data_IF_405058679004
#
_entry.id   IF_405058679004
#
_cell.length_a   1.000
_cell.length_b   1.000
_cell.length_c   1.000
_cell.angle_alpha   90.00
_cell.angle_beta   90.00
_cell.angle_gamma   90.00
#
_symmetry.space_group_name_H-M   'P 1'
#
loop_
_entity.id
_entity.type
_entity.pdbx_description
1 polymer ?
#
# COMPACT_ATOMS: atom_id res chain seq x y z
N UNK A 1 -3.70 20.08 15.31
CA UNK A 1 -5.45 20.23 14.91
C UNK A 1 -5.07 20.62 13.44
N UNK A 2 -4.89 19.65 13.04
CA UNK A 2 -4.47 19.60 11.59
C UNK A 2 -5.31 20.23 10.87
N UNK A 3 -5.08 21.65 9.83
CA UNK A 3 -6.37 22.12 9.26
C UNK A 3 -6.87 21.02 7.88
N UNK A 4 -7.85 20.47 7.88
CA UNK A 4 -8.07 19.38 7.25
C UNK A 4 -8.77 20.12 5.76
N UNK A 5 -8.06 20.51 5.25
CA UNK A 5 -8.59 20.98 3.42
C UNK A 5 -9.58 20.60 3.24
N UNK A 6 -10.91 20.86 3.06
CA UNK A 6 -12.12 20.66 2.96
C UNK A 6 -12.51 20.45 0.85
N UNK A 7 -11.62 21.60 0.81
CA UNK A 7 -11.57 21.95 -0.71
C UNK A 7 -10.82 20.82 -1.46
N UNK A 8 -11.23 20.35 -2.58
CA UNK A 8 -10.60 19.42 -3.31
C UNK A 8 -9.60 20.03 -3.41
N UNK A 9 -9.29 21.07 -4.42
CA UNK A 9 -8.01 21.69 -4.71
C UNK A 9 -7.00 22.22 -4.16
N UNK A 10 -7.62 22.10 -2.97
CA UNK A 10 -6.01 22.43 -2.31
C UNK A 10 -5.81 20.86 -1.36
N UNK A 11 -6.41 19.53 -1.33
CA UNK A 11 -6.36 18.66 -0.64
C UNK A 11 -5.41 17.74 -2.06
N UNK A 12 -6.24 17.90 -3.37
CA UNK A 12 -5.46 17.06 -3.90
C UNK A 12 -4.13 16.96 -4.35
N UNK A 13 -3.24 16.15 -4.40
CA UNK A 13 -1.81 16.06 -4.79
C UNK A 13 -1.16 16.83 -6.02
N UNK A 14 -1.65 16.20 -6.68
CA UNK A 14 -1.42 16.60 -8.24
C UNK A 14 -2.79 17.71 -9.13
N UNK A 15 -1.86 18.43 -9.81
CA UNK A 15 -3.06 19.45 -10.15
C UNK A 15 -3.84 19.19 -11.50
N UNK A 16 -3.36 18.14 -12.11
CA UNK A 16 -4.69 17.07 -12.92
C UNK A 16 -5.71 17.05 -12.90
N UNK A 17 -5.63 16.24 -11.68
CA UNK A 17 -7.04 15.73 -11.44
C UNK A 17 -8.15 16.65 -11.06
N UNK A 18 -9.33 16.20 -11.82
CA UNK A 18 -10.33 16.86 -11.31
C UNK A 18 -11.22 15.94 -10.32
N UNK A 19 -12.13 17.08 -9.35
CA UNK A 19 -13.10 16.57 -8.67
C UNK A 19 -14.74 15.84 -8.99
N UNK A 20 -14.84 16.16 -10.21
CA UNK A 20 -15.92 15.55 -10.93
C UNK A 20 -15.27 13.81 -11.30
N UNK A 21 -14.47 14.01 -12.03
CA UNK A 21 -13.32 13.29 -12.35
C UNK A 21 -13.32 11.63 -11.21
N UNK A 22 -13.01 12.15 -10.26
CA UNK A 22 -12.88 11.55 -9.29
C UNK A 22 -13.79 10.81 -8.37
N UNK A 23 -14.96 11.88 -8.19
CA UNK A 23 -16.11 11.06 -7.80
C UNK A 23 -17.03 10.46 -8.52
N UNK A 24 -16.86 10.53 -9.87
CA UNK A 24 -17.69 9.68 -11.03
C UNK A 24 -17.02 8.38 -10.93
N UNK A 25 -15.56 8.10 -10.91
CA UNK A 25 -14.94 7.18 -11.05
C UNK A 25 -14.68 6.38 -9.46
N UNK A 26 -14.92 7.04 -8.23
CA UNK A 26 -15.27 6.32 -7.09
C UNK A 26 -16.78 5.64 -6.98
N UNK A 27 -17.43 6.67 -7.49
CA UNK A 27 -19.03 6.01 -7.47
C UNK A 27 -18.91 4.86 -8.44
N UNK A 28 -18.53 4.81 -9.40
CA UNK A 28 -18.78 3.89 -10.67
C UNK A 28 -17.89 2.78 -10.42
N UNK A 29 -17.10 2.93 -9.71
CA UNK A 29 -16.16 1.57 -9.11
C UNK A 29 -16.79 0.93 -8.15
N UNK A 30 -17.68 1.36 -7.34
CA UNK A 30 -18.41 0.72 -6.21
C UNK A 30 -19.53 0.57 -6.83
N UNK A 31 -20.04 1.24 -7.31
CA UNK A 31 -22.13 0.93 -7.83
C UNK A 31 -21.96 -0.05 -8.90
N UNK A 32 -20.89 0.11 -9.94
CA UNK A 32 -21.04 -0.91 -10.70
C UNK A 32 -20.25 -1.46 -11.46
N UNK A 33 -18.86 -1.27 -11.35
CA UNK A 33 -17.62 -2.58 -11.66
C UNK A 33 -17.28 -3.30 -10.83
N UNK A 34 -17.86 -3.15 -9.81
CA UNK A 34 -17.75 -4.07 -8.09
C UNK A 34 -18.93 -5.33 -8.49
N UNK A 35 -20.02 -4.75 -8.74
CA UNK A 35 -21.22 -5.98 -8.80
C UNK A 35 -20.85 -6.43 -9.83
N UNK A 36 -20.19 -5.77 -11.18
CA UNK A 36 -20.95 -6.76 -12.57
C UNK A 36 -19.35 -8.17 -12.36
N UNK A 37 -17.86 -7.71 -11.84
CA UNK A 37 -17.02 -8.10 -11.67
C UNK A 37 -17.58 -9.18 -10.39
N UNK A 38 -18.24 -9.29 -9.46
CA UNK A 38 -18.64 -9.84 -8.88
C UNK A 38 -19.64 -10.85 -9.58
N UNK A 39 -20.66 -10.46 -10.30
CA UNK A 39 -21.62 -11.08 -10.98
C UNK A 39 -20.59 -12.29 -12.25
N UNK A 40 -20.02 -11.70 -12.77
CA UNK A 40 -19.52 -12.34 -14.10
C UNK A 40 -18.48 -13.44 -12.96
N UNK A 41 -17.77 -12.99 -12.12
CA UNK A 41 -16.84 -14.43 -11.63
C UNK A 41 -18.25 -15.50 -10.77
N UNK A 42 -19.06 -14.81 -10.40
CA UNK A 42 -20.01 -16.10 -9.78
C UNK A 42 -20.98 -16.83 -11.23
N UNK A 43 -20.31 -16.59 -12.53
CA UNK A 43 -21.10 -17.20 -13.34
C UNK A 43 -20.12 -18.87 -13.42
N UNK A 44 -21.01 -19.95 -13.40
CA UNK A 44 -20.25 -21.05 -13.37
C UNK A 44 -19.45 -21.48 -15.23
N UNK A 45 -20.48 -20.54 -15.67
CA UNK A 45 -20.28 -21.13 -17.18
C UNK A 45 -18.98 -19.84 -17.34
N UNK A 46 -18.23 -19.05 -16.98
CA UNK A 46 -17.29 -18.18 -17.38
C UNK A 46 -16.00 -19.34 -17.52
N UNK A 47 -15.55 -19.00 -18.92
CA UNK A 47 -13.93 -19.79 -18.96
C UNK A 47 -12.90 -19.59 -18.55
N UNK A 48 -12.31 -20.51 -18.26
CA UNK A 48 -10.80 -20.15 -17.30
C UNK A 48 -10.12 -18.89 -17.34
N UNK A 49 -10.28 -18.85 -19.23
CA UNK A 49 -9.35 -17.38 -19.87
C UNK A 49 -10.13 -16.05 -19.49
N UNK A 50 -11.43 -16.18 -19.63
CA UNK A 50 -12.72 -15.02 -18.81
C UNK A 50 -12.39 -15.13 -17.36
N UNK A 51 -11.90 -15.77 -16.68
CA UNK A 51 -11.74 -15.80 -15.17
C UNK A 51 -10.45 -15.28 -15.07
N UNK A 52 -9.59 -15.60 -15.56
CA UNK A 52 -8.25 -14.87 -15.70
C UNK A 52 -8.30 -13.75 -15.68
N UNK A 53 -8.69 -13.11 -16.76
CA UNK A 53 -8.63 -11.52 -17.37
C UNK A 53 -9.96 -10.58 -16.43
N UNK A 54 -11.13 -11.09 -15.93
CA UNK A 54 -11.67 -10.71 -15.10
C UNK A 54 -11.22 -10.20 -13.87
N UNK A 55 -10.41 -11.31 -13.14
CA UNK A 55 -9.57 -11.61 -12.10
C UNK A 55 -8.18 -10.04 -12.17
N UNK A 56 -7.36 -10.33 -13.37
CA UNK A 56 -6.55 -9.21 -13.07
C UNK A 56 -7.12 -7.37 -13.64
N UNK A 57 -8.10 -7.75 -14.26
CA UNK A 57 -9.21 -6.15 -14.43
C UNK A 57 -9.36 -6.07 -12.77
N UNK A 58 -9.77 -6.63 -12.28
CA UNK A 58 -9.86 -6.63 -10.80
C UNK A 58 -9.05 -5.43 -9.84
N UNK A 59 -7.65 -6.48 -9.88
CA UNK A 59 -6.72 -6.11 -9.12
C UNK A 59 -5.85 -4.88 -9.67
N UNK A 60 -6.01 -4.93 -11.25
CA UNK A 60 -5.13 -3.93 -12.15
C UNK A 60 -6.58 -1.96 -11.50
N UNK A 61 -7.88 -2.25 -11.42
CA UNK A 61 -8.66 -1.36 -10.86
C UNK A 61 -8.82 -1.22 -9.37
N UNK A 62 -8.91 -2.19 -8.56
CA UNK A 62 -8.64 -2.04 -7.02
C UNK A 62 -6.75 -0.91 -7.13
N UNK A 63 -5.98 -1.32 -7.91
CA UNK A 63 -4.69 -0.78 -7.85
C UNK A 63 -4.65 1.00 -8.17
N UNK A 64 -5.57 0.90 -9.33
CA UNK A 64 -5.72 2.46 -9.59
C UNK A 64 -6.62 3.22 -8.82
N UNK A 65 -7.70 2.79 -8.01
CA UNK A 65 -8.49 3.12 -6.76
C UNK A 65 -7.32 3.53 -5.53
N UNK A 66 -7.02 3.21 -5.29
CA UNK A 66 -6.18 3.29 -4.62
C UNK A 66 -5.04 4.40 -4.68
N UNK A 67 -4.23 4.55 -5.87
CA UNK A 67 -3.43 5.37 -6.40
C UNK A 67 -4.20 6.97 -6.95
N UNK A 68 -5.65 6.81 -7.23
CA UNK A 68 -6.65 7.96 -7.38
C UNK A 68 -7.30 8.37 -5.91
N UNK A 69 -7.12 7.67 -4.87
CA UNK A 69 -7.50 8.24 -3.68
C UNK A 69 -6.54 8.91 -2.90
N UNK A 70 -5.48 8.63 -3.20
CA UNK A 70 -3.93 9.17 -2.80
C UNK A 70 -3.84 10.76 -4.05
N UNK A 71 -3.84 10.47 -4.51
CA UNK A 71 -3.88 11.43 -6.06
C UNK A 71 -4.57 12.74 -5.29
N UNK A 72 -6.13 12.37 -5.16
CA UNK A 72 -7.20 13.12 -4.55
C UNK A 72 -7.02 13.55 -3.51
N UNK A 73 -6.05 13.44 -2.90
CA UNK A 73 -5.58 13.92 -1.29
C UNK A 73 -6.34 13.34 0.36
N UNK A 74 -7.07 12.10 -0.04
CA UNK A 74 -7.32 11.39 1.16
C UNK A 74 -6.07 11.19 2.08
N UNK A 75 -6.72 11.21 3.52
CA UNK A 75 -5.57 10.56 4.42
C UNK A 75 -4.80 9.55 3.93
N UNK A 76 -3.73 9.33 4.62
CA UNK A 76 -3.26 7.98 3.70
C UNK A 76 -3.40 6.65 4.72
N UNK A 77 -3.40 7.10 6.42
CA UNK A 77 -4.12 6.06 7.25
C UNK A 77 -5.36 5.50 6.60
N UNK A 78 -6.18 6.20 5.94
CA UNK A 78 -7.56 5.59 5.26
C UNK A 78 -6.48 4.45 4.31
N UNK A 79 -5.75 4.83 3.26
CA UNK A 79 -5.41 4.10 2.17
C UNK A 79 -4.41 2.96 2.72
N UNK A 80 -4.35 3.09 3.79
CA UNK A 80 -3.84 1.61 4.20
C UNK A 80 -4.24 0.60 4.64
N UNK A 81 -5.73 0.38 4.72
CA UNK A 81 -6.53 -0.76 4.67
C UNK A 81 -7.04 -0.80 3.17
N UNK A 82 -7.14 0.17 2.08
CA UNK A 82 -7.30 -0.11 0.35
C UNK A 82 -5.80 -1.03 0.03
N UNK A 83 -4.89 -1.19 0.95
CA UNK A 83 -3.65 -2.05 0.86
C UNK A 83 -3.97 -3.76 0.63
N UNK A 84 -4.97 -4.19 1.66
CA UNK A 84 -5.17 -5.59 2.21
C UNK A 84 -6.18 -6.12 0.75
N UNK A 85 -6.72 -5.22 0.19
CA UNK A 85 -7.57 -5.28 -1.19
C UNK A 85 -7.14 -5.56 -2.37
N UNK A 86 -6.03 -4.84 -2.42
CA UNK A 86 -5.23 -4.49 -3.46
C UNK A 86 -4.23 -5.79 -3.47
N UNK A 87 -3.60 -6.28 -2.46
CA UNK A 87 -2.90 -7.21 -2.30
C UNK A 87 -3.74 -8.99 -2.41
N UNK A 88 -4.68 -8.76 -2.36
CA UNK A 88 -5.76 -9.96 -2.40
C UNK A 88 -5.99 -10.16 -3.55
N UNK A 89 -6.69 -9.08 -4.13
CA UNK A 89 -6.67 -8.98 -5.79
C UNK A 89 -5.86 -9.32 -6.85
N UNK A 90 -4.54 -9.00 -6.38
CA UNK A 90 -3.06 -9.73 -6.98
C UNK A 90 -3.27 -11.05 -6.88
N UNK A 91 -3.48 -11.73 -5.30
CA UNK A 91 -2.76 -13.15 -5.25
C UNK A 91 -4.12 -13.87 -5.49
N UNK A 92 -5.67 -13.34 -5.45
CA UNK A 92 -6.79 -14.11 -6.53
C UNK A 92 -6.18 -14.59 -8.19
N UNK A 93 -5.85 -13.27 -8.66
CA UNK A 93 -5.50 -13.39 -10.23
C UNK A 93 -4.35 -14.17 -10.19
N UNK A 94 -3.09 -14.16 -9.36
CA UNK A 94 -1.73 -15.06 -9.26
C UNK A 94 -2.34 -16.74 -9.45
N UNK A 95 -3.20 -16.38 -8.71
CA UNK A 95 -3.52 -18.08 -7.93
C UNK A 95 -4.23 -18.87 -9.66
N UNK A 96 -5.39 -18.47 -10.30
CA UNK A 96 -5.90 -18.03 -11.67
C UNK A 96 -5.10 -18.28 -12.46
N UNK A 97 -3.73 -17.83 -12.83
CA UNK A 97 -2.89 -17.51 -13.19
C UNK A 97 -2.21 -18.85 -13.44
N UNK A 98 -1.97 -19.13 -12.43
CA UNK A 98 -0.62 -20.60 -12.17
C UNK A 98 -1.46 -21.86 -12.48
N UNK A 99 -3.00 -21.56 -12.07
CA UNK A 99 -3.94 -22.88 -12.63
C UNK A 99 -3.75 -22.71 -14.01
N UNK A 100 -4.16 -22.04 -14.90
CA UNK A 100 -4.28 -21.81 -16.11
C UNK A 100 -2.56 -22.01 -16.91
N UNK A 101 -1.63 -21.05 -16.40
CA UNK A 101 -0.57 -22.45 -17.11
C UNK A 101 0.13 -23.51 -17.11
N UNK A 102 -0.43 -23.96 -15.66
CA UNK A 102 -0.31 -25.62 -15.10
C UNK A 102 1.14 -25.45 -14.50
N UNK A 103 1.73 -24.05 -13.98
CA UNK A 103 2.50 -24.01 -13.53
C UNK A 103 2.88 -23.01 -11.70
N UNK A 104 2.97 -24.07 -10.82
CA UNK A 104 2.73 -22.83 -9.46
C UNK A 104 3.75 -22.10 -9.20
N UNK A 105 4.91 -22.30 -9.57
CA UNK A 105 5.66 -21.05 -9.89
C UNK A 105 5.11 -19.86 -10.33
N UNK A 106 4.37 -20.07 -11.52
CA UNK A 106 4.15 -18.78 -12.36
C UNK A 106 4.17 -17.60 -11.80
N UNK A 107 4.90 -16.39 -12.08
CA UNK A 107 4.51 -14.77 -11.30
C UNK A 107 3.81 -13.98 -12.17
N UNK A 108 3.15 -13.77 -11.38
CA UNK A 108 1.90 -12.66 -11.77
C UNK A 108 2.46 -11.31 -12.40
N UNK A 109 3.50 -10.99 -11.94
CA UNK A 109 4.28 -10.00 -12.93
C UNK A 109 5.27 -10.84 -13.44
N UNK A 110 6.04 -10.06 -14.90
CA UNK A 110 7.03 -10.32 -15.67
C UNK A 110 8.04 -8.81 -15.68
N UNK A 111 9.25 -9.57 -15.26
CA UNK A 111 10.08 -8.06 -14.86
C UNK A 111 10.36 -7.88 -16.94
N UNK A 112 10.49 -8.91 -17.45
CA UNK A 112 11.16 -8.06 -18.68
C UNK A 112 9.45 -7.32 -19.23
N UNK A 113 8.71 -7.61 -19.09
CA UNK A 113 7.49 -6.18 -19.64
C UNK A 113 7.28 -4.99 -18.40
N UNK A 114 7.69 -4.10 -19.17
CA UNK A 114 7.83 -2.77 -18.53
C UNK A 114 6.30 -2.45 -17.43
N UNK A 115 5.11 -2.86 -18.27
CA UNK A 115 3.75 -2.16 -17.14
C UNK A 115 3.67 -3.01 -16.19
N UNK A 116 4.43 -4.89 -15.96
CA UNK A 116 4.44 -5.45 -14.77
C UNK A 116 5.15 -4.88 -13.75
N UNK A 117 6.35 -4.54 -14.75
CA UNK A 117 7.89 -4.12 -13.62
C UNK A 117 7.59 -3.20 -13.10
N UNK A 118 7.08 -1.95 -13.48
CA UNK A 118 6.43 -0.41 -13.21
C UNK A 118 5.32 -0.84 -11.74
N UNK A 119 3.96 -1.46 -11.86
CA UNK A 119 3.37 -1.66 -11.39
C UNK A 119 3.72 -2.77 -10.46
N UNK A 120 4.58 -3.71 -10.05
CA UNK A 120 5.39 -4.65 -8.93
C UNK A 120 6.42 -3.86 -8.28
N UNK A 121 7.05 -3.10 -9.25
CA UNK A 121 7.91 -1.88 -7.75
C UNK A 121 6.74 -0.36 -7.35
N UNK A 122 6.23 -0.56 -7.90
CA UNK A 122 5.23 0.44 -7.27
C UNK A 122 4.04 -0.08 -5.61
N UNK A 123 3.41 -0.87 -6.10
CA UNK A 123 3.12 -1.63 -5.20
C UNK A 123 3.67 -2.12 -4.30
N UNK A 124 4.89 -2.34 -3.91
CA UNK A 124 6.08 -2.69 -2.81
C UNK A 124 5.98 -1.09 -2.77
N UNK A 125 6.75 -0.13 -3.34
CA UNK A 125 7.06 1.56 -2.69
C UNK A 125 6.20 1.52 -2.24
N UNK A 126 4.77 1.60 -2.81
CA UNK A 126 3.42 2.09 -1.56
C UNK A 126 3.57 1.20 -0.55
N UNK A 127 3.38 0.04 -0.24
CA UNK A 127 3.58 -0.99 0.79
C UNK A 127 4.32 -0.29 1.93
N UNK A 128 5.93 0.18 1.31
CA UNK A 128 6.75 0.35 2.12
C UNK A 128 6.26 1.86 2.96
N UNK A 129 6.06 2.94 1.88
CA UNK A 129 5.51 4.00 2.46
C UNK A 129 4.39 4.11 3.21
N UNK A 130 3.36 3.18 3.64
CA UNK A 130 2.47 3.38 3.77
C UNK A 130 2.59 2.57 4.92
N UNK A 131 3.70 1.90 5.62
CA UNK A 131 4.26 1.32 6.57
C UNK A 131 3.69 0.09 6.90
N UNK A 132 3.21 -0.76 5.87
CA UNK A 132 2.62 -1.54 5.49
C UNK A 132 3.55 -3.14 5.34
N UNK A 133 4.90 -3.01 5.62
CA UNK A 133 5.76 -4.01 5.40
C UNK A 133 5.20 -5.05 5.35
N UNK A 134 4.53 -5.56 6.75
CA UNK A 134 3.78 -6.77 6.45
C UNK A 134 2.89 -7.87 5.37
N UNK A 135 2.83 -6.81 4.04
CA UNK A 135 2.70 -6.74 2.68
C UNK A 135 3.53 -7.96 2.03
N UNK A 136 4.85 -7.15 2.36
CA UNK A 136 5.59 -7.76 1.53
C UNK A 136 6.31 -8.96 1.13
N UNK A 137 5.88 -9.93 2.34
CA UNK A 137 6.39 -11.22 1.68
C UNK A 137 5.10 -11.46 0.92
N UNK A 138 3.92 -11.23 1.28
CA UNK A 138 2.78 -11.71 0.33
C UNK A 138 2.98 -11.55 -1.40
N UNK A 139 3.56 -10.16 -1.20
CA UNK A 139 3.66 -9.35 -2.89
C UNK A 139 4.87 -9.82 -3.59
N UNK A 140 5.82 -10.68 -2.75
CA UNK A 140 6.71 -11.01 -3.25
C UNK A 140 6.37 -12.96 -3.61
N UNK A 141 5.58 -13.23 -2.94
CA UNK A 141 4.95 -14.37 -3.42
C UNK A 141 4.44 -14.51 -4.90
N UNK A 142 4.03 -13.22 -5.32
CA UNK A 142 3.45 -12.97 -6.86
C UNK A 142 4.83 -12.93 -7.92
N UNK A 143 6.15 -12.98 -7.38
CA UNK A 143 7.30 -12.93 -8.33
C UNK A 143 8.12 -13.88 -8.27
N UNK A 144 7.60 -15.44 -7.81
CA UNK A 144 8.28 -16.60 -7.76
C UNK A 144 9.98 -16.31 -9.12
N UNK A 145 9.42 -16.65 -10.34
CA UNK A 145 10.23 -16.81 -11.21
C UNK A 145 11.45 -15.46 -11.07
N UNK A 146 11.28 -14.24 -10.75
CA UNK A 146 12.28 -12.98 -10.80
C UNK A 146 13.01 -12.84 -9.19
N UNK A 147 12.26 -14.09 -8.35
CA UNK A 147 13.22 -13.85 -6.80
C UNK A 147 14.85 -13.57 -7.40
N UNK A 148 15.36 -12.41 -6.93
CA UNK A 148 17.15 -12.08 -7.02
C UNK A 148 17.50 -12.26 -8.16
N UNK A 149 16.03 -11.57 -9.11
CA UNK A 149 17.19 -11.65 -10.64
C UNK A 149 16.99 -9.71 -10.84
N UNK A 150 16.73 -8.87 -9.93
CA UNK A 150 16.46 -7.10 -9.96
C UNK A 150 17.01 -6.82 -8.94
N UNK A 151 17.99 -5.74 -8.80
CA UNK A 151 18.88 -5.66 -7.79
C UNK A 151 17.91 -4.08 -7.54
N UNK A 152 17.01 -3.85 -8.15
CA UNK A 152 16.26 -2.46 -7.41
C UNK A 152 14.68 -3.16 -6.74
N UNK A 153 14.58 -4.27 -7.38
CA UNK A 153 13.03 -4.86 -6.64
C UNK A 153 13.88 -5.58 -5.51
N UNK A 154 15.03 -6.25 -5.59
CA UNK A 154 15.44 -6.49 -4.20
C UNK A 154 15.74 -5.78 -3.41
N UNK A 155 16.70 -4.59 -3.54
CA UNK A 155 16.46 -3.67 -3.04
C UNK A 155 15.56 -2.78 -1.77
N UNK A 156 14.30 -2.93 -2.80
CA UNK A 156 12.86 -2.68 -1.92
C UNK A 156 12.89 -3.77 -1.36
N UNK A 157 12.93 -5.01 -1.55
CA UNK A 157 11.70 -6.37 -0.61
C UNK A 157 13.07 -7.15 0.19
N UNK A 158 14.11 -7.21 0.38
CA UNK A 158 15.05 -7.69 0.78
C UNK A 158 14.88 -7.78 2.33
N UNK A 159 14.99 -6.29 2.84
CA UNK A 159 14.92 -5.60 4.33
C UNK A 159 13.99 -6.54 4.70
N UNK A 160 12.84 -7.00 4.48
CA UNK A 160 11.25 -7.54 4.89
C UNK A 160 11.28 -8.76 4.99
N UNK A 161 12.37 -9.53 3.88
CA UNK A 161 12.31 -10.75 3.75
C UNK A 161 13.03 -11.95 4.60
N UNK A 162 13.08 -13.34 4.86
CA UNK A 162 13.91 -13.89 5.83
C UNK A 162 15.24 -13.85 5.11
N UNK A 163 16.24 -13.79 6.03
CA UNK A 163 17.62 -14.17 5.11
C UNK A 163 17.51 -15.30 4.37
N UNK A 164 18.36 -15.09 2.98
CA UNK A 164 18.50 -15.95 1.88
C UNK A 164 20.16 -15.88 1.60
N UNK A 165 20.51 -16.81 1.40
CA UNK A 165 22.14 -17.03 0.42
C UNK A 165 22.62 -15.68 -0.38
N UNK A 166 23.83 -15.52 -0.15
CA UNK A 166 24.30 -14.26 -1.53
C UNK A 166 24.14 -14.39 -2.46
N UNK A 167 23.30 -13.53 -3.60
CA UNK A 167 23.47 -14.28 -4.71
C UNK A 167 24.31 -13.07 -5.77
N UNK A 168 25.28 -13.41 -6.62
CA UNK A 168 26.08 -13.02 -7.58
C UNK A 168 25.89 -12.43 -8.58
N UNK A 169 24.37 -12.43 -8.70
CA UNK A 169 23.28 -12.16 -9.78
C UNK A 169 23.17 -10.17 -9.49
N UNK A 170 24.34 -9.36 -10.25
CA UNK A 170 23.93 -8.43 -10.29
C UNK A 170 23.03 -7.79 -11.77
N UNK A 171 21.68 -7.54 -11.53
CA UNK A 171 20.99 -7.36 -12.93
C UNK A 171 19.77 -6.22 -12.73
N UNK A 172 19.58 -5.44 -13.64
CA UNK A 172 18.58 -4.49 -13.06
C UNK A 172 17.28 -5.07 -14.66
N UNK A 173 16.47 -4.11 -14.98
CA UNK A 173 15.38 -4.36 -15.70
C UNK A 173 15.08 -3.14 -16.11
N UNK A 174 14.74 -2.40 -17.40
CA UNK A 174 14.48 -1.69 -17.65
C UNK A 174 15.92 -0.39 -17.26
N UNK A 175 16.78 -0.03 -18.26
CA UNK A 175 17.86 0.99 -17.61
C UNK A 175 17.35 2.16 -17.61
N UNK A 176 15.90 3.00 -17.93
CA UNK A 176 15.76 4.26 -17.48
C UNK A 176 14.32 4.03 -16.83
N UNK A 177 14.62 4.86 -15.61
CA UNK A 177 15.70 5.35 -15.10
C UNK A 177 16.38 4.63 -13.67
N UNK A 178 16.28 3.42 -14.14
CA UNK A 178 16.65 2.22 -13.09
C UNK A 178 18.10 2.37 -13.29
N UNK A 179 19.47 2.40 -14.20
CA UNK A 179 20.47 2.32 -14.21
C UNK A 179 21.10 3.65 -13.51
N UNK A 180 20.13 4.61 -13.02
CA UNK A 180 20.51 5.59 -12.12
C UNK A 180 20.44 4.92 -10.97
N UNK A 181 19.17 4.98 -10.57
CA UNK A 181 19.23 3.57 -8.86
C UNK A 181 20.10 3.18 -8.84
N UNK A 182 20.42 2.57 -9.73
CA UNK A 182 21.46 1.23 -9.43
C UNK A 182 22.49 2.38 -9.00
N UNK A 183 23.06 3.34 -9.88
CA UNK A 183 24.26 4.00 -9.03
C UNK A 183 24.25 4.61 -8.31
N UNK A 184 23.03 5.39 -7.90
CA UNK A 184 22.97 5.18 -5.95
C UNK A 184 22.66 4.24 -5.22
N UNK A 185 22.62 3.21 -5.51
CA UNK A 185 22.53 1.96 -4.74
C UNK A 185 23.68 2.09 -3.97
N UNK A 186 24.88 1.87 -5.35
CA UNK A 186 25.96 1.65 -5.25
C UNK A 186 27.28 2.66 -4.26
N UNK A 187 26.73 4.38 -4.37
CA UNK A 187 27.14 4.91 -3.92
C UNK A 187 27.35 5.47 -2.48
N UNK A 188 28.98 5.29 -1.99
CA UNK A 188 28.86 5.63 -0.60
C UNK A 188 28.52 7.63 -0.08
N UNK A 189 28.71 7.98 -1.08
CA UNK A 189 28.62 9.83 -0.95
C UNK A 189 27.02 10.02 -0.78
N UNK A 190 26.59 10.20 0.04
CA UNK A 190 25.11 11.32 0.02
C UNK A 190 24.42 12.36 -0.75
N UNK A 191 25.87 13.12 -0.87
CA UNK A 191 25.44 14.03 -2.32
C UNK A 191 25.16 13.74 -3.64
N UNK A 192 26.02 12.68 -3.63
CA UNK A 192 26.17 11.87 -4.74
C UNK A 192 25.16 10.86 -5.07
N UNK A 193 24.29 10.34 -4.15
CA UNK A 193 22.90 9.67 -3.96
C UNK A 193 22.17 10.41 -4.29
N UNK A 194 21.98 11.41 -3.44
CA UNK A 194 20.54 12.54 -3.46
C UNK A 194 21.00 13.36 -5.15
N UNK A 195 21.93 13.54 -5.61
CA UNK A 195 22.30 14.16 -7.26
C UNK A 195 21.68 13.30 -8.07
N UNK A 196 21.79 11.78 -8.33
CA UNK A 196 21.57 10.62 -8.99
C UNK A 196 20.16 10.53 -8.70
N UNK A 197 19.36 10.34 -7.59
CA UNK A 197 18.38 10.01 -7.42
C UNK A 197 17.43 11.06 -8.05
N UNK A 198 17.91 12.70 -7.84
CA UNK A 198 16.96 13.75 -8.38
C UNK A 198 16.77 13.36 -9.82
N UNK A 199 17.94 12.88 -10.44
CA UNK A 199 17.53 13.08 -11.84
C UNK A 199 16.89 11.88 -12.54
N UNK A 200 16.94 10.76 -11.86
CA UNK A 200 15.81 9.64 -11.98
C UNK A 200 14.29 10.06 -11.46
N UNK A 201 14.75 10.52 -10.82
CA UNK A 201 12.79 10.95 -10.80
C UNK A 201 12.33 12.12 -11.71
N UNK A 202 13.66 12.82 -12.11
CA UNK A 202 13.16 13.92 -13.33
C UNK A 202 12.80 13.20 -14.34
N UNK A 203 13.75 12.15 -15.07
CA UNK A 203 13.60 10.93 -16.17
C UNK A 203 12.28 10.48 -16.18
N UNK A 204 11.64 10.08 -14.74
CA UNK A 204 10.60 9.41 -14.73
C UNK A 204 9.87 8.89 -15.41
N UNK A 205 9.10 10.23 -15.62
CA UNK A 205 8.47 9.99 -16.49
C UNK A 205 7.92 10.17 -17.90
N UNK A 206 9.02 10.05 -18.39
CA UNK A 206 9.46 10.49 -19.52
C UNK A 206 9.99 8.88 -20.18
N UNK A 207 10.77 8.21 -19.13
CA UNK A 207 11.52 6.82 -19.27
C UNK A 207 9.96 5.97 -19.63
N UNK A 208 9.15 6.43 -18.86
CA UNK A 208 7.38 5.47 -19.07
C UNK A 208 6.82 6.14 -19.86
N UNK A 209 7.32 6.97 -21.16
CA UNK A 209 6.25 7.41 -21.96
C UNK A 209 5.67 6.23 -22.78
N UNK A 210 6.04 4.97 -23.04
CA UNK A 210 5.34 3.82 -23.44
C UNK A 210 4.39 3.21 -22.79
N UNK A 211 3.86 3.55 -21.64
CA UNK A 211 2.87 3.03 -20.66
C UNK A 211 1.92 3.46 -20.63
N UNK A 212 0.65 2.84 -20.70
CA UNK A 212 -0.77 3.10 -20.59
C UNK A 212 -1.24 4.24 -19.69
N UNK A 213 -0.50 4.32 -19.11
CA UNK A 213 -0.98 5.28 -18.06
C UNK A 213 0.15 7.11 -18.43
N UNK A 214 0.71 7.09 -19.44
CA UNK A 214 1.51 7.95 -19.73
C UNK A 214 0.66 8.91 -20.82
N UNK A 215 0.24 10.59 -20.21
CA UNK A 215 -0.54 11.62 -21.00
C UNK A 215 -1.87 11.10 -20.68
N UNK A 216 -2.28 10.12 -19.48
CA UNK A 216 -3.70 10.17 -20.00
C UNK A 216 -4.62 11.13 -18.64
N UNK A 217 -3.90 12.29 -18.44
CA UNK A 217 -4.19 13.21 -17.88
C UNK A 217 -4.98 14.10 -19.20
N UNK A 218 -4.40 14.09 -19.83
CA UNK A 218 -5.06 14.95 -21.17
C UNK A 218 -6.18 14.38 -21.67
N UNK A 219 -6.99 12.90 -21.62
CA UNK A 219 -7.92 12.73 -22.35
C UNK A 219 -9.00 12.02 -21.23
N UNK A 220 -9.34 13.32 -20.09
CA UNK A 220 -10.08 13.23 -19.30
C UNK A 220 -11.52 14.19 -20.16
N UNK A 221 -12.55 13.55 -20.33
CA UNK A 221 -14.11 14.14 -20.99
C UNK A 221 -14.18 14.95 -20.10
N UNK A 222 -15.22 15.93 -20.84
CA UNK A 222 -16.59 17.03 -19.98
C UNK A 222 -16.85 16.48 -18.93
N UNK A 223 -17.64 14.85 -18.80
CA UNK A 223 -18.14 14.09 -18.04
C UNK A 223 -17.70 13.19 -16.98
N UNK A 224 -16.10 13.77 -16.89
CA UNK A 224 -15.06 12.95 -16.05
C UNK A 224 -14.62 11.45 -15.98
N UNK A 225 -14.96 11.04 -17.60
CA UNK A 225 -13.92 9.55 -17.83
C UNK A 225 -13.03 9.82 -18.48
N UNK A 226 -11.91 9.22 -18.24
CA UNK A 226 -10.48 9.22 -18.18
C UNK A 226 -10.06 8.13 -17.63
N UNK A 227 -8.43 8.25 -18.05
CA UNK A 227 -7.53 6.99 -17.27
C UNK A 227 -6.31 7.69 -16.25
N UNK A 228 -6.69 8.79 -15.31
CA UNK A 228 -5.51 9.71 -14.94
C UNK A 228 -5.69 9.33 -13.39
N UNK A 229 -4.74 8.94 -12.76
CA UNK A 229 -5.02 8.04 -11.21
C UNK A 229 -3.23 8.94 -10.81
N UNK A 230 -2.75 9.65 -11.52
CA UNK A 230 -1.97 10.11 -10.58
C UNK A 230 -0.16 9.45 -11.73
N UNK A 231 0.60 10.39 -11.21
CA UNK A 231 1.82 9.86 -11.86
C UNK A 231 2.87 9.81 -10.49
N UNK A 232 3.20 8.64 -10.60
CA UNK A 232 4.13 8.51 -9.34
C UNK A 232 4.96 7.38 -8.96
N UNK A 233 6.21 7.87 -8.29
CA UNK A 233 7.45 7.11 -8.18
C UNK A 233 7.38 6.70 -7.45
N UNK A 234 6.26 6.06 -6.77
CA UNK A 234 6.47 5.35 -5.26
C UNK A 234 7.57 4.26 -5.13
N UNK A 235 8.18 4.12 -5.79
CA UNK A 235 9.78 2.97 -5.98
C UNK A 235 10.53 3.73 -5.24
N UNK A 236 10.77 4.73 -6.33
CA UNK A 236 12.31 5.74 -6.04
C UNK A 236 11.86 6.26 -4.61
N UNK A 237 10.80 6.90 -4.32
CA UNK A 237 10.15 7.45 -2.73
C UNK A 237 10.62 6.37 -1.80
N UNK A 238 10.19 5.36 -2.46
CA UNK A 238 10.48 3.93 -1.05
C UNK A 238 11.98 3.86 -0.74
N UNK A 239 12.73 4.01 -2.00
CA UNK A 239 14.21 3.70 -2.07
C UNK A 239 14.70 5.41 -0.85
N UNK A 240 14.60 5.76 -1.44
CA UNK A 240 14.83 7.22 -0.52
C UNK A 240 14.22 6.93 1.20
N UNK A 241 13.19 6.49 1.39
CA UNK A 241 12.78 6.43 2.47
C UNK A 241 14.03 5.11 3.56
N UNK A 242 13.99 3.98 1.82
CA UNK A 242 14.85 2.94 3.40
C UNK A 242 16.09 3.10 3.31
N UNK A 243 16.88 3.74 2.58
CA UNK A 243 18.39 4.09 2.38
C UNK A 243 18.72 5.33 2.81
N UNK A 244 17.52 6.50 3.49
CA UNK A 244 17.78 7.69 4.25
C UNK A 244 18.66 8.80 3.33
N UNK A 245 18.15 8.94 1.70
CA UNK A 245 18.31 9.39 0.98
C UNK A 245 17.89 11.07 1.24
N UNK A 246 18.74 11.93 1.05
CA UNK A 246 18.34 13.29 1.08
C UNK A 246 17.07 13.61 -0.01
N UNK A 247 16.38 13.83 0.14
CA UNK A 247 14.95 13.79 -1.19
C UNK A 247 15.09 15.84 -1.15
N UNK A 248 15.87 16.47 -0.15
CA UNK A 248 15.47 18.24 0.29
C UNK A 248 15.57 18.76 -1.70
N UNK A 249 16.32 18.23 -2.47
CA UNK A 249 16.14 19.53 -3.68
C UNK A 249 15.53 18.83 -4.83
N UNK A 250 14.81 17.35 -4.71
CA UNK A 250 13.93 17.41 -5.65
C UNK A 250 12.29 16.98 -4.80
N UNK A 251 12.21 17.15 -3.63
CA UNK A 251 11.24 16.55 -2.62
C UNK A 251 9.65 17.37 -3.27
N UNK A 252 9.74 18.47 -4.19
CA UNK A 252 8.72 18.99 -4.56
C UNK A 252 8.52 18.50 -6.06
N UNK A 253 9.27 17.88 -6.73
CA UNK A 253 8.99 17.52 -8.15
C UNK A 253 7.91 16.52 -8.18
N UNK A 254 6.82 16.90 -9.14
CA UNK A 254 5.48 16.66 -9.46
C UNK A 254 5.18 15.03 -9.06
N UNK A 255 6.12 14.20 -9.64
CA UNK A 255 5.90 12.85 -9.15
C UNK A 255 6.34 12.25 -8.09
N UNK A 256 7.18 13.10 -7.68
CA UNK A 256 7.85 12.24 -6.17
C UNK A 256 6.36 12.77 -4.68
N UNK A 257 6.50 11.02 -4.59
CA UNK A 257 5.07 11.75 -3.05
C UNK A 257 5.82 11.68 -2.15
N UNK A 258 6.31 12.83 -1.42
CA UNK A 258 6.76 13.45 -0.83
C UNK A 258 5.74 13.52 0.45
N UNK A 259 4.49 13.60 0.50
CA UNK A 259 3.52 13.26 1.74
C UNK A 259 3.39 12.05 2.24
N UNK A 260 4.48 10.87 1.24
CA UNK A 260 4.26 9.25 1.96
C UNK A 260 5.80 9.16 2.27
N UNK A 261 6.20 9.77 1.99
CA UNK A 261 7.51 9.75 2.46
C UNK A 261 8.17 10.54 4.50
N UNK A 262 7.09 11.49 4.13
CA UNK A 262 6.90 12.43 5.43
C UNK A 262 5.90 11.38 6.59
N UNK A 263 4.64 10.97 5.54
CA UNK A 263 4.16 10.09 6.53
C UNK A 263 5.36 8.93 7.25
N UNK A 264 5.83 7.76 6.36
CA UNK A 264 6.65 6.56 6.65
C UNK A 264 7.52 7.35 7.76
N UNK A 265 8.29 8.28 7.62
CA UNK A 265 9.21 9.08 8.44
C UNK A 265 8.73 9.15 9.90
N UNK A 266 7.39 9.97 10.05
CA UNK A 266 6.65 10.54 10.82
C UNK A 266 6.19 8.89 12.12
N UNK A 267 5.50 7.99 10.84
CA UNK A 267 4.39 6.65 11.41
C UNK A 267 5.15 6.19 12.87
N UNK A 268 4.69 6.17 13.34
CA UNK A 268 4.77 5.55 14.30
C UNK A 268 3.90 4.06 15.00
N UNK A 269 4.42 3.11 14.77
CA UNK A 269 3.71 1.97 14.37
C UNK A 269 2.72 1.43 15.93
N UNK A 270 0.83 1.87 15.07
CA UNK A 270 -0.09 1.09 15.84
C UNK A 270 0.29 0.55 17.02
N UNK A 271 0.38 0.21 18.06
CA UNK A 271 0.49 -0.65 19.13
C UNK A 271 -0.54 -1.72 18.82
N UNK A 272 -1.17 -2.00 17.85
CA UNK A 272 -2.15 -3.34 17.66
C UNK A 272 -1.18 -4.27 16.53
N UNK A 273 -0.06 -3.97 15.69
CA UNK A 273 0.08 -5.14 14.93
C UNK A 273 1.26 -5.10 14.84
N UNK A 274 2.61 -4.60 16.40
CA UNK A 274 3.41 -6.09 16.42
C UNK A 274 3.39 -6.80 16.38
N UNK A 275 3.86 -8.27 16.12
CA UNK A 275 4.34 -9.09 16.07
C UNK A 275 4.26 -9.40 17.41
N UNK A 276 4.32 -10.50 18.60
CA UNK A 276 4.14 -10.35 19.91
C UNK A 276 5.97 -10.27 20.05
N UNK A 277 6.87 -9.21 21.15
CA UNK A 277 8.12 -9.16 21.24
C UNK A 277 8.14 -10.35 21.77
N UNK A 278 9.52 -10.70 21.20
CA UNK A 278 10.10 -11.81 21.95
C UNK A 278 10.94 -11.76 22.97
N UNK A 279 10.18 -12.68 24.10
CA UNK A 279 10.23 -12.57 25.28
C UNK A 279 11.59 -11.90 26.35
N UNK A 280 11.19 -10.52 26.62
CA UNK A 280 12.99 -10.08 26.61
C UNK A 280 12.78 -8.15 26.90
N UNK A 281 12.17 -8.00 27.96
CA UNK A 281 12.06 -6.47 28.42
C UNK A 281 10.96 -5.21 28.67
N UNK A 282 10.99 -5.64 29.69
CA UNK A 282 9.87 -4.58 30.13
C UNK A 282 8.75 -4.36 29.62
N UNK A 283 7.53 -5.01 30.47
CA UNK A 283 5.91 -4.92 29.46
C UNK A 283 4.90 -3.68 30.52
N UNK A 284 5.09 -3.18 29.41
CA UNK A 284 3.68 -1.88 30.02
C UNK A 284 2.26 -2.99 29.90
N UNK A 285 2.18 -2.96 30.98
CA UNK A 285 0.80 -4.05 31.53
C UNK A 285 -0.65 -3.44 30.89
N UNK A 286 -0.91 -3.77 29.95
CA UNK A 286 -1.93 -2.67 29.83
C UNK A 286 -3.41 -3.41 30.60
N UNK A 287 -4.12 -2.66 31.36
CA UNK A 287 -5.17 -2.97 32.33
C UNK A 287 -5.96 -3.52 31.70
N UNK A 288 -6.61 -4.77 31.60
CA UNK A 288 -7.97 -5.18 30.57
C UNK A 288 -8.46 -6.12 31.44
N UNK A 289 -10.00 -6.06 31.19
CA UNK A 289 -10.96 -7.11 32.15
C UNK A 289 -12.11 -7.77 31.08
N UNK A 290 -12.73 -8.58 31.01
CA UNK A 290 -13.12 -9.70 30.33
C UNK A 290 -14.62 -9.13 31.04
N UNK A 291 -16.23 -8.95 30.64
CA UNK A 291 -17.32 -9.08 30.95
C UNK A 291 -17.59 -10.21 32.12
N UNK A 292 -18.81 -9.82 33.18
CA UNK A 292 -18.62 -10.68 33.94
C UNK A 292 -17.04 -10.84 35.16
N UNK A 293 -15.88 -9.60 34.90
CA UNK A 293 -14.88 -10.06 35.86
C UNK A 293 -14.88 -8.77 36.63
N UNK A 294 -14.35 -8.85 38.18
CA UNK A 294 -13.89 -7.33 39.13
C UNK A 294 -13.35 -6.26 38.48
N UNK A 295 -13.55 -5.21 38.34
CA UNK A 295 -13.06 -4.20 37.78
C UNK A 295 -11.77 -4.19 38.16
N UNK A 296 -10.58 -4.04 38.13
CA UNK A 296 -9.02 -3.82 38.43
C UNK A 296 -8.53 -3.10 38.75
N UNK A 297 -9.26 -2.18 38.64
CA UNK A 297 -8.90 -0.32 38.39
C UNK A 297 -10.01 0.78 38.71
N UNK A 298 -10.27 1.68 39.44
CA UNK A 298 -11.20 2.28 39.11
C UNK A 298 -10.49 3.29 37.89
N UNK A 299 -11.71 3.94 36.81
CA UNK A 299 -11.11 4.85 36.23
C UNK A 299 -12.69 4.64 34.62
N UNK A 300 -12.12 5.42 33.50
CA UNK A 300 -12.39 5.10 32.42
C UNK A 300 -11.89 3.72 31.45
N UNK A 301 -12.80 3.23 31.28
CA UNK A 301 -12.63 2.20 30.49
C UNK A 301 -13.07 2.14 29.20
N UNK A 302 -12.49 1.33 28.24
CA UNK A 302 -13.33 1.41 26.51
C UNK A 302 -13.10 0.13 26.30
N UNK A 303 -14.19 -0.60 25.16
CA UNK A 303 -14.43 -1.66 24.33
C UNK A 303 -14.22 -1.83 23.07
N UNK A 304 -13.26 -1.89 22.50
CA UNK A 304 -13.59 -1.79 21.08
C UNK A 304 -14.24 -2.73 20.05
N UNK A 305 -14.41 -3.92 20.71
CA UNK A 305 -15.78 -4.31 20.42
C UNK A 305 -17.02 -4.27 20.45
N UNK A 306 -17.08 -2.82 21.33
CA UNK A 306 -18.40 -2.34 21.28
C UNK A 306 -18.43 -1.03 20.83
N UNK A 307 -17.89 -1.12 19.82
CA UNK A 307 -17.72 -0.26 18.65
C UNK A 307 -17.14 1.17 19.48
N UNK A 308 -15.94 0.74 20.18
CA UNK A 308 -15.38 1.89 21.43
C UNK A 308 -15.72 2.88 22.24
N UNK A 309 -16.83 2.13 22.58
CA UNK A 309 -17.58 2.50 23.76
C UNK A 309 -16.90 2.44 25.51
N UNK A 310 -17.40 4.11 26.08
CA UNK A 310 -16.55 4.11 26.97
C UNK A 310 -17.15 4.45 28.27
N UNK A 311 -16.77 3.27 28.94
CA UNK A 311 -17.30 3.23 30.08
C UNK A 311 -17.07 4.23 31.98
N UNK A 312 -17.50 4.55 32.77
CA UNK A 312 -16.08 4.65 33.83
C UNK A 312 -17.03 3.75 34.84
N UNK A 313 -15.64 3.23 35.71
CA UNK A 313 -15.82 2.10 36.55
C UNK A 313 -14.94 2.24 37.53
N UNK A 314 -15.74 1.36 38.85
CA UNK A 314 -15.02 1.79 40.38
C UNK A 314 -14.51 0.28 40.52
N UNK A 315 -13.36 0.30 41.23
CA UNK A 315 -12.71 -1.15 41.49
C UNK A 315 -13.49 -2.15 41.76
N UNK A 316 -13.38 -3.42 41.58
CA UNK A 316 -14.36 -4.46 42.20
C UNK A 316 -15.64 -4.22 41.46
N UNK A 317 -16.16 -3.35 40.98
CA UNK A 317 -17.60 -4.00 40.07
C UNK A 317 -17.52 -4.14 38.76
N UNK A 318 -18.31 -5.31 38.29
CA UNK A 318 -18.34 -6.33 37.57
C UNK A 318 -18.06 -5.76 35.98
N UNK A 319 -17.39 -5.87 35.24
CA UNK A 319 -17.40 -5.08 34.45
C UNK A 319 -19.06 -5.75 33.12
N UNK A 320 -18.84 -4.67 32.49
CA UNK A 320 -20.58 -5.32 31.57
C UNK A 320 -20.08 -5.51 30.34
N UNK A 321 -21.32 -5.86 30.01
CA UNK A 321 -21.58 -6.55 28.57
C UNK A 321 -21.47 -8.12 28.28
N UNK A 322 -21.47 -8.23 26.38
CA UNK A 322 -22.06 -9.48 26.16
C UNK A 322 -20.46 -10.05 26.15
N UNK A 323 -20.23 -11.47 26.87
CA UNK A 323 -18.74 -12.21 26.07
C UNK A 323 -18.23 -11.65 24.50
N UNK A 324 -19.16 -11.77 23.94
CA UNK A 324 -18.51 -11.63 22.36
C UNK A 324 -19.80 -9.96 21.89
N UNK A 325 -19.02 -9.61 21.27
CA UNK A 325 -19.83 -8.08 20.59
C UNK A 325 -19.60 -8.24 19.21
N UNK A 326 -19.83 -7.35 18.18
CA UNK A 326 -20.35 -6.85 16.53
C UNK A 326 -19.47 -7.39 15.96
N UNK A 327 -18.01 -7.46 16.52
CA UNK A 327 -16.55 -7.35 15.68
C UNK A 327 -15.59 -8.51 16.68
N UNK A 328 -16.15 -9.36 17.53
CA UNK A 328 -15.16 -9.83 18.01
C UNK A 328 -15.03 -10.00 19.77
N UNK A 329 -14.66 -10.71 20.47
CA UNK A 329 -14.78 -10.93 22.17
C UNK A 329 -14.50 -9.53 22.52
N UNK A 330 -15.27 -9.67 23.41
CA UNK A 330 -15.21 -8.37 24.16
C UNK A 330 -14.44 -8.15 25.71
N UNK A 331 -13.32 -7.21 25.33
CA UNK A 331 -12.08 -7.05 26.40
C UNK A 331 -12.46 -5.79 26.62
N UNK A 332 -12.27 -5.09 27.77
CA UNK A 332 -12.50 -3.58 28.23
C UNK A 332 -11.26 -3.22 28.74
N UNK A 333 -10.63 -2.34 28.01
CA UNK A 333 -9.42 -1.70 28.49
C UNK A 333 -9.05 -0.83 29.13
N UNK A 334 -8.24 -0.19 30.31
CA UNK A 334 -7.96 0.93 30.89
C UNK A 334 -7.79 2.14 30.16
N UNK A 335 -8.64 3.47 30.21
CA UNK A 335 -8.33 4.55 29.20
C UNK A 335 -7.32 5.59 30.30
N UNK A 336 -7.67 5.62 31.42
CA UNK A 336 -7.07 6.34 32.52
C UNK A 336 -8.05 6.80 33.57
N UNK A 337 -7.32 7.36 34.68
CA UNK A 337 -8.49 7.37 35.94
C UNK A 337 -9.93 8.31 35.61
#
# INVERSE_FOLDING_TARGET
MEDIKTNFLERRRQPFLMEGFYKTWERETFEIRRPITARELADPKLSPLGRKYMLEGHASETTHLLHLRYTAGEPIEKLRSDLDEVVAAWEDFAKVQREFKGDEEWSAFRFSYRTDYNDIVQLVGVAILMRREDLIPRIHELCHIYRRDDSIYDALTEPFLPPAEESDKYTWFHDDPYALVVDVLDSDDPNEQSALMKEAVERWYAANEGLPFHGTHKDIDDEGHGGYFGYWCFELAALCYLKNIDDSRFRNHLTYPKDLVDFARAYRAEPDRQPPPTSGAATFQVLSARPGEPCPREGVWFAVHLRGKEIRMRQGETMPGPKIGPSGAVTWYFKGP
#
